data_IF_221270192250
#
_entry.id   IF_221270192250
#
_cell.length_a   1.000
_cell.length_b   1.000
_cell.length_c   1.000
_cell.angle_alpha   90.00
_cell.angle_beta   90.00
_cell.angle_gamma   90.00
#
_symmetry.space_group_name_H-M   'P 1'
#
loop_
_entity.id
_entity.type
_entity.pdbx_description
1 polymer ?
#
# COMPACT_ATOMS: atom_id res chain seq x y z
N UNK A 1 1.02 -4.92 15.62
CA UNK A 1 0.43 -3.71 15.10
C UNK A 1 -0.46 -3.98 13.64
N UNK A 2 -1.06 -4.62 13.06
CA UNK A 2 -1.31 -4.39 11.60
C UNK A 2 -2.34 -3.77 11.51
N UNK A 3 -1.77 -2.82 10.63
CA UNK A 3 -2.89 -2.09 10.14
C UNK A 3 -3.69 -1.87 8.75
N UNK A 4 -5.29 -1.95 9.00
CA UNK A 4 -6.21 -2.12 7.66
C UNK A 4 -6.05 -0.91 7.19
N UNK A 5 -5.16 -0.35 5.42
CA UNK A 5 -5.52 0.35 4.80
C UNK A 5 -6.45 0.21 3.77
N UNK A 6 -7.93 1.35 3.90
CA UNK A 6 -8.76 1.63 2.88
C UNK A 6 -8.24 2.67 1.52
N UNK A 7 -8.27 1.82 0.30
CA UNK A 7 -7.83 2.74 -0.71
C UNK A 7 -9.27 3.85 -0.73
N UNK A 8 -9.15 5.12 -0.63
CA UNK A 8 -10.27 6.25 -1.06
C UNK A 8 -9.50 6.92 -1.68
N UNK A 9 -10.44 7.98 -2.22
CA UNK A 9 -10.51 9.59 -3.48
C UNK A 9 -9.88 10.85 -2.33
N UNK A 10 -8.69 11.39 -2.31
CA UNK A 10 -7.93 12.20 -2.09
C UNK A 10 -8.47 13.77 -1.73
N UNK A 11 -8.71 14.37 -0.68
CA UNK A 11 -9.76 15.26 -0.76
C UNK A 11 -8.22 16.30 -0.26
N UNK A 12 -8.20 17.82 -1.25
CA UNK A 12 -6.80 18.34 -0.78
C UNK A 12 -7.11 18.95 0.69
N UNK A 13 -6.35 18.56 1.57
CA UNK A 13 -5.85 19.51 2.65
C UNK A 13 -4.64 19.10 2.83
N UNK A 14 -4.34 20.15 3.65
CA UNK A 14 -3.32 20.60 3.92
C UNK A 14 -2.05 19.05 4.62
N UNK A 15 -1.28 18.61 3.76
CA UNK A 15 -0.79 17.23 3.90
C UNK A 15 0.73 17.58 4.51
N UNK A 16 1.00 16.51 5.52
CA UNK A 16 2.66 16.62 5.94
C UNK A 16 2.94 15.23 5.00
N UNK A 17 4.07 15.10 4.51
CA UNK A 17 4.74 14.03 3.19
C UNK A 17 5.94 13.96 3.76
N UNK A 18 6.26 12.37 3.89
CA UNK A 18 7.10 11.42 4.46
C UNK A 18 7.56 10.58 3.47
N UNK A 19 8.30 10.99 3.12
CA UNK A 19 9.34 9.62 1.88
C UNK A 19 9.95 8.60 2.70
N UNK A 20 9.35 7.37 1.76
CA UNK A 20 10.09 6.23 3.03
C UNK A 20 10.38 5.44 1.67
N UNK A 21 11.07 4.21 1.79
CA UNK A 21 11.80 3.41 1.14
C UNK A 21 10.32 2.05 1.43
N UNK A 22 9.66 1.02 0.51
CA UNK A 22 8.85 0.06 0.76
C UNK A 22 9.97 -1.01 0.23
N UNK A 23 9.60 -2.27 1.03
CA UNK A 23 10.43 -3.31 0.60
C UNK A 23 9.13 -4.69 0.33
N UNK A 24 9.42 -4.92 -0.42
CA UNK A 24 8.30 -6.08 -1.20
C UNK A 24 9.32 -7.25 -0.93
N UNK A 25 8.57 -8.21 0.61
CA UNK A 25 9.34 -9.29 1.01
C UNK A 25 9.15 -10.55 0.41
N UNK A 26 7.97 -10.54 -0.90
CA UNK A 26 7.56 -11.56 -1.46
C UNK A 26 8.71 -12.10 -2.69
N UNK A 27 9.23 -10.51 -3.23
CA UNK A 27 9.89 -10.87 -4.38
C UNK A 27 11.33 -10.53 -3.74
N UNK A 28 11.77 -9.33 -2.73
CA UNK A 28 12.93 -9.42 -2.16
C UNK A 28 13.16 -8.00 -2.71
N UNK A 29 12.17 -7.21 -3.53
CA UNK A 29 12.58 -6.15 -4.61
C UNK A 29 12.04 -4.45 -3.69
N UNK A 30 12.84 -3.82 -3.72
CA UNK A 30 12.58 -2.62 -2.93
C UNK A 30 12.08 -1.54 -4.17
N UNK A 31 11.45 -0.90 -3.79
CA UNK A 31 10.58 0.22 -4.12
C UNK A 31 11.09 1.81 -3.85
N UNK A 32 11.43 2.45 -4.16
CA UNK A 32 11.64 3.94 -3.68
C UNK A 32 10.65 4.78 -4.19
N UNK A 33 10.87 5.67 -3.39
CA UNK A 33 10.05 7.31 -4.21
C UNK A 33 8.64 6.74 -3.88
N UNK A 34 8.43 6.09 -2.48
CA UNK A 34 7.09 6.10 -1.60
C UNK A 34 6.96 7.64 -0.80
N UNK A 35 5.81 7.86 -1.00
CA UNK A 35 5.12 8.90 -0.51
C UNK A 35 3.86 8.75 0.70
N UNK A 36 4.36 8.80 1.83
CA UNK A 36 3.44 8.04 2.94
C UNK A 36 2.72 9.64 3.86
N UNK A 37 1.41 10.34 2.94
CA UNK A 37 0.90 11.46 2.81
C UNK A 37 -0.07 11.31 4.57
N UNK A 38 -0.10 12.12 5.74
CA UNK A 38 -1.05 12.22 6.22
C UNK A 38 -1.72 13.61 6.00
N UNK A 39 -3.39 13.33 5.64
CA UNK A 39 -3.88 14.16 5.45
C UNK A 39 -5.27 14.60 6.61
N UNK A 40 -4.92 15.68 6.92
CA UNK A 40 -5.40 16.34 8.96
C UNK A 40 -6.78 16.12 8.21
N UNK A 41 -7.52 16.50 7.27
CA UNK A 41 -8.75 16.99 7.01
C UNK A 41 -9.83 15.11 7.49
N UNK A 42 -8.92 14.09 6.92
CA UNK A 42 -9.68 13.23 7.24
C UNK A 42 -9.23 12.38 8.47
N UNK A 43 -8.47 12.67 9.08
CA UNK A 43 -7.44 12.18 10.05
C UNK A 43 -6.79 10.79 9.49
N UNK A 44 -5.87 10.26 8.28
CA UNK A 44 -5.89 9.34 7.56
C UNK A 44 -4.29 9.37 6.85
N UNK A 45 -4.18 8.26 6.78
CA UNK A 45 -2.81 8.26 5.97
C UNK A 45 -3.03 7.32 4.88
N UNK A 46 -2.30 7.94 3.65
CA UNK A 46 -2.39 7.84 2.45
C UNK A 46 -0.85 6.95 1.94
N UNK A 47 -0.78 5.91 1.48
CA UNK A 47 0.62 5.63 0.85
C UNK A 47 0.51 6.14 -0.93
N UNK A 48 1.42 6.86 -1.64
CA UNK A 48 0.80 7.81 -2.73
C UNK A 48 2.79 7.15 -3.16
N UNK A 49 2.58 7.70 -4.30
CA UNK A 49 3.63 7.47 -5.43
C UNK A 49 3.96 6.41 -5.92
N UNK A 50 4.92 5.60 -5.43
CA UNK A 50 5.23 4.22 -6.31
C UNK A 50 4.17 3.51 -5.90
N UNK A 51 3.13 3.16 -4.94
CA UNK A 51 2.09 2.24 -4.80
C UNK A 51 1.59 2.11 -6.55
N UNK A 52 1.11 2.61 -6.93
CA UNK A 52 0.62 2.30 -8.06
C UNK A 52 1.64 1.65 -9.29
N UNK A 53 3.20 1.57 -9.20
CA UNK A 53 3.21 0.41 -9.93
C UNK A 53 3.54 -0.54 -8.87
N UNK A 54 3.39 -0.52 -7.69
CA UNK A 54 3.65 -1.82 -6.86
C UNK A 54 1.91 -2.56 -7.19
N UNK A 55 1.01 -1.93 -7.39
CA UNK A 55 -0.05 -2.50 -7.99
C UNK A 55 -0.21 -3.42 -9.21
N UNK A 56 0.68 -2.69 -10.13
CA UNK A 56 0.84 -3.04 -11.30
C UNK A 56 2.07 -4.45 -11.44
N UNK A 57 2.97 -4.02 -11.18
CA UNK A 57 4.02 -4.92 -11.20
C UNK A 57 3.77 -6.41 -10.24
N UNK A 58 2.58 -6.32 -8.95
CA UNK A 58 2.09 -7.41 -8.22
C UNK A 58 0.85 -8.05 -8.46
N UNK A 59 0.30 -6.98 -9.92
CA UNK A 59 -1.18 -7.53 -10.41
C UNK A 59 -2.05 -7.67 -8.86
N UNK A 60 -1.81 -6.23 -8.12
CA UNK A 60 -3.03 -6.26 -7.04
C UNK A 60 -4.52 -5.59 -7.34
N UNK A 61 -5.41 -6.56 -6.99
CA UNK A 61 -6.81 -6.58 -7.28
C UNK A 61 -7.73 -5.59 -6.01
N UNK A 62 -8.61 -4.96 -6.61
CA UNK A 62 -9.28 -4.37 -5.49
C UNK A 62 -9.69 -5.63 -4.62
N UNK A 63 -10.03 -5.86 -3.02
CA UNK A 63 -9.92 -6.76 -2.29
C UNK A 63 -8.80 -7.93 -2.09
N UNK A 64 -7.74 -7.78 -2.78
CA UNK A 64 -6.34 -7.91 -1.88
C UNK A 64 -6.50 -7.50 -0.77
N UNK A 65 -5.84 -8.82 0.52
CA UNK A 65 -5.16 -8.30 1.34
C UNK A 65 -3.73 -8.24 1.80
N UNK A 66 -3.69 -7.08 1.88
CA UNK A 66 -1.77 -6.56 2.07
C UNK A 66 -1.66 -6.66 3.88
N UNK A 67 -0.13 -7.18 3.83
CA UNK A 67 0.55 -6.49 5.12
C UNK A 67 1.29 -5.47 5.19
N UNK A 68 1.21 -4.44 6.00
CA UNK A 68 2.32 -3.52 6.07
C UNK A 68 2.73 -3.44 7.31
N UNK A 69 3.77 -3.43 7.59
CA UNK A 69 4.56 -3.22 8.70
C UNK A 69 5.98 -1.92 8.66
N UNK A 70 6.14 -1.54 9.83
CA UNK A 70 7.70 -0.91 9.50
C UNK A 70 8.49 -2.15 10.28
N UNK A 71 10.12 -1.74 9.56
CA UNK A 71 10.89 -2.40 10.61
C UNK A 71 11.80 -1.12 10.85
N UNK A 72 12.34 -0.76 11.93
CA UNK A 72 12.76 0.15 12.79
C UNK A 72 14.34 -0.35 12.35
N UNK A 73 15.18 -0.90 12.28
CA UNK A 73 16.30 -1.46 11.72
C UNK A 73 16.44 -1.33 10.33
N UNK A 74 16.01 -1.69 9.44
CA UNK A 74 15.84 -1.67 7.94
C UNK A 74 15.55 0.12 7.78
N UNK A 75 14.41 0.65 8.55
CA UNK A 75 13.84 1.78 8.92
C UNK A 75 13.23 2.72 7.32
N UNK A 76 12.50 1.14 6.83
CA UNK A 76 11.47 1.07 5.67
C UNK A 76 10.18 0.19 6.10
N UNK A 77 9.42 0.66 5.58
CA UNK A 77 7.90 -0.01 5.21
C UNK A 77 8.07 -1.67 4.80
N UNK A 78 8.01 -2.44 4.69
CA UNK A 78 7.61 -3.92 4.66
C UNK A 78 6.34 -4.10 4.09
N UNK A 79 6.23 -5.20 3.11
CA UNK A 79 5.01 -5.57 2.47
C UNK A 79 4.97 -6.78 1.89
N UNK A 80 3.45 -7.25 2.37
CA UNK A 80 3.48 -9.08 1.74
C UNK A 80 2.07 -9.53 1.25
N UNK A 81 1.95 -9.52 0.21
CA UNK A 81 0.66 -10.40 -0.22
C UNK A 81 0.20 -11.55 0.69
N UNK A 82 -1.26 -10.85 1.52
CA UNK A 82 -1.23 -11.93 2.41
C UNK A 82 -2.37 -12.79 1.98
N UNK A 83 -3.69 -11.91 1.21
CA UNK A 83 -4.62 -13.00 0.65
C UNK A 83 -5.13 -12.43 -0.57
N UNK A 84 -4.77 -13.08 -2.08
CA UNK A 84 -6.02 -12.85 -3.33
C UNK A 84 -7.16 -12.75 -3.08
N UNK A 85 -7.98 -11.28 -3.39
CA UNK A 85 -9.05 -11.76 -4.19
C UNK A 85 -9.46 -12.91 -4.99
N UNK A 86 -10.63 -13.39 -4.56
CA UNK A 86 -10.97 -14.88 -5.39
C UNK A 86 -11.14 -13.81 -6.32
N UNK A 87 -10.85 -14.39 -7.80
CA UNK A 87 -11.02 -14.20 -8.96
C UNK A 87 -12.73 -14.20 -9.01
N UNK A 88 -13.57 -13.41 -9.70
CA UNK A 88 -14.58 -13.30 -10.03
C UNK A 88 -15.45 -14.55 -10.44
N UNK A 89 -16.00 -15.36 -9.96
CA UNK A 89 -16.27 -16.58 -10.62
C UNK A 89 -16.48 -16.27 -11.95
N UNK A 90 -15.73 -17.24 -12.76
CA UNK A 90 -16.41 -17.25 -13.98
C UNK A 90 -17.54 -16.91 -14.15
N UNK A 91 -18.06 -16.32 -14.97
CA UNK A 91 -19.18 -16.42 -15.11
C UNK A 91 -19.48 -17.55 -16.02
N UNK A 92 -20.50 -18.49 -15.74
CA UNK A 92 -21.00 -19.81 -15.33
C UNK A 92 -22.59 -19.40 -15.62
N UNK A 93 -22.73 -19.78 -17.15
CA UNK A 93 -23.74 -19.46 -18.31
C UNK A 93 -23.41 -18.13 -19.28
#
# INVERSE_FOLDING_TARGET
MDVEMVIAPGTPGRASCLRVHLVDEDEGKVYENMKLTHYTTSDGYVLNGAWNKICKDRCLMVKDRVGLYWDPVDKALHFSVRQRALPPAAARD
#
